data_IF_857284646908
#
_entry.id   IF_857284646908
#
_cell.length_a   1.000
_cell.length_b   1.000
_cell.length_c   1.000
_cell.angle_alpha   90.00
_cell.angle_beta   90.00
_cell.angle_gamma   90.00
#
_symmetry.space_group_name_H-M   'P 1'
#
loop_
_entity.id
_entity.type
_entity.pdbx_description
1 polymer ?
#
# COMPACT_ATOMS: atom_id res chain seq x y z
N UNK A 1 7.81 -2.54 -0.26
CA UNK A 1 7.93 -3.89 0.42
C UNK A 1 8.83 -3.57 2.07
N UNK A 2 8.20 -4.09 2.61
CA UNK A 2 8.53 -3.92 4.11
C UNK A 2 9.39 -5.46 4.10
N UNK A 3 10.36 -5.36 4.71
CA UNK A 3 11.44 -6.85 4.85
C UNK A 3 11.94 -6.97 6.15
N UNK A 4 11.16 -8.44 6.58
CA UNK A 4 11.68 -8.17 7.84
C UNK A 4 13.14 -9.84 7.52
N UNK A 5 13.86 -8.95 7.45
CA UNK A 5 15.35 -9.56 7.34
C UNK A 5 15.36 -10.99 8.45
N UNK A 6 15.20 -11.00 9.96
CA UNK A 6 14.97 -12.08 10.95
C UNK A 6 14.08 -13.59 10.63
N UNK A 7 13.23 -12.79 10.23
CA UNK A 7 11.93 -13.85 9.37
C UNK A 7 12.45 -14.41 8.37
N UNK A 8 13.04 -13.75 7.33
CA UNK A 8 13.70 -14.05 5.88
C UNK A 8 11.88 -13.97 5.03
N UNK A 9 11.20 -12.45 5.38
CA UNK A 9 9.94 -12.07 5.48
C UNK A 9 9.83 -11.05 4.27
N UNK A 10 8.77 -11.15 3.47
CA UNK A 10 8.69 -9.62 3.20
C UNK A 10 6.74 -9.26 2.88
N UNK A 11 6.43 -7.96 3.43
CA UNK A 11 5.32 -7.59 3.08
C UNK A 11 5.15 -6.83 2.05
N UNK A 12 4.59 -7.23 0.96
CA UNK A 12 4.43 -6.54 -0.17
C UNK A 12 2.66 -5.81 -0.59
N UNK A 13 2.80 -4.27 -0.71
CA UNK A 13 1.11 -3.84 -0.59
C UNK A 13 1.32 -4.12 -2.08
N UNK A 14 -0.54 -4.44 -3.00
CA UNK A 14 -0.51 -4.41 -3.80
C UNK A 14 -1.88 -3.74 -3.78
N UNK A 15 -1.95 -2.96 -4.96
CA UNK A 15 -3.40 -1.94 -5.21
C UNK A 15 -3.49 -2.05 -6.70
N UNK A 16 -4.44 -1.61 -6.70
CA UNK A 16 -4.92 -0.94 -8.55
C UNK A 16 -4.73 0.37 -8.64
N UNK A 17 -4.26 0.67 -9.63
CA UNK A 17 -2.89 1.44 -10.01
C UNK A 17 -3.92 2.40 -10.76
N UNK A 18 -5.30 1.89 -11.42
CA UNK A 18 -6.23 2.54 -11.73
C UNK A 18 -7.17 3.53 -10.57
N UNK A 19 -7.40 3.31 -9.43
CA UNK A 19 -7.93 3.57 -8.52
C UNK A 19 -6.92 4.42 -7.74
N UNK A 20 -5.78 4.51 -7.99
CA UNK A 20 -4.85 5.66 -7.01
C UNK A 20 -4.17 6.22 -7.58
N UNK A 21 -4.13 7.74 -7.25
CA UNK A 21 -3.97 9.28 -7.94
C UNK A 21 -2.56 9.36 -7.56
N UNK A 22 -2.02 9.36 -6.01
CA UNK A 22 -1.54 9.33 -5.20
C UNK A 22 -1.13 8.15 -4.62
N UNK A 23 0.43 7.78 -4.32
CA UNK A 23 1.03 6.79 -3.40
C UNK A 23 1.72 7.37 -2.52
N UNK A 24 2.01 7.12 -1.46
CA UNK A 24 2.53 8.48 -0.34
C UNK A 24 3.70 7.18 0.57
N UNK A 25 4.58 7.45 0.82
CA UNK A 25 5.02 6.43 1.82
C UNK A 25 5.98 7.26 3.15
N UNK A 26 5.44 7.34 4.13
CA UNK A 26 6.13 8.23 5.04
C UNK A 26 6.88 7.52 6.34
N UNK A 27 7.84 7.67 6.69
CA UNK A 27 8.94 7.05 7.86
C UNK A 27 9.17 7.79 8.53
N UNK A 28 8.44 7.37 9.90
CA UNK A 28 8.17 8.22 11.30
C UNK A 28 9.50 6.89 12.02
N UNK A 29 9.65 8.09 13.46
CA UNK A 29 10.24 6.76 14.64
C UNK A 29 9.50 6.13 14.56
N UNK A 30 9.55 4.73 13.98
CA UNK A 30 9.79 3.66 14.62
C UNK A 30 8.38 3.12 13.59
N UNK A 31 7.66 3.76 12.60
CA UNK A 31 6.39 3.61 11.72
C UNK A 31 6.95 3.73 10.27
N UNK A 32 6.39 3.08 9.62
CA UNK A 32 6.03 3.44 8.28
C UNK A 32 4.48 3.36 7.97
N UNK A 33 4.08 4.54 7.13
CA UNK A 33 2.86 4.56 7.01
C UNK A 33 2.83 4.86 5.18
N UNK A 34 2.00 3.40 4.66
CA UNK A 34 1.46 3.66 3.24
C UNK A 34 0.27 4.67 2.95
N UNK A 35 0.45 5.76 2.70
CA UNK A 35 -0.79 6.45 1.99
C UNK A 35 -1.49 5.88 0.51
N UNK A 36 -2.88 5.86 0.46
CA UNK A 36 -3.31 5.37 -1.43
C UNK A 36 -4.68 6.51 -0.80
N UNK A 37 -4.23 7.59 -2.47
CA UNK A 37 -5.29 8.37 -2.74
C UNK A 37 -5.66 8.58 -3.92
N UNK A 38 -6.98 8.29 -3.81
CA UNK A 38 -7.93 8.37 -5.48
C UNK A 38 -7.48 9.94 -5.68
N UNK A 39 -8.39 9.88 -6.54
CA UNK A 39 -8.08 11.44 -7.57
C UNK A 39 -9.31 12.41 -6.74
N UNK A 40 -8.95 13.80 -6.77
CA UNK A 40 -9.79 14.99 -6.21
C UNK A 40 -10.89 15.02 -7.12
N UNK A 41 -12.29 14.71 -6.58
CA UNK A 41 -13.41 15.01 -7.12
C UNK A 41 -14.61 14.66 -6.05
N UNK A 42 -15.82 15.08 -6.56
CA UNK A 42 -17.19 14.71 -6.08
C UNK A 42 -17.61 13.75 -5.57
N UNK A 43 -18.24 13.23 -4.43
CA UNK A 43 -18.05 11.47 -4.25
C UNK A 43 -19.63 12.04 -3.86
N UNK A 44 -20.59 10.40 -4.26
CA UNK A 44 -21.73 10.52 -3.90
C UNK A 44 -22.05 9.13 -4.25
N UNK A 45 -23.55 8.28 -4.08
CA UNK A 45 -23.50 7.07 -3.74
C UNK A 45 -23.83 6.84 -5.15
N UNK A 46 -23.77 7.62 -6.31
CA UNK A 46 -23.72 7.19 -7.90
C UNK A 46 -22.16 6.98 -8.12
N UNK A 47 -21.41 8.07 -7.32
CA UNK A 47 -20.25 8.04 -7.87
C UNK A 47 -19.25 7.77 -6.86
N UNK A 48 -19.27 6.67 -6.29
CA UNK A 48 -18.28 6.55 -4.51
C UNK A 48 -16.77 5.98 -4.94
N UNK A 49 -16.09 6.37 -4.43
CA UNK A 49 -14.53 5.98 -4.44
C UNK A 49 -14.31 4.65 -4.36
N UNK A 50 -13.12 4.33 -4.55
CA UNK A 50 -12.56 2.94 -4.60
C UNK A 50 -11.09 2.68 -4.69
N UNK A 51 -10.85 2.25 -3.54
CA UNK A 51 -9.35 1.93 -3.46
C UNK A 51 -9.35 0.50 -2.68
N UNK A 52 -8.78 -0.61 -3.36
CA UNK A 52 -8.64 -1.60 -2.91
C UNK A 52 -6.74 -2.12 -2.94
N UNK A 53 -6.87 -2.91 -1.45
CA UNK A 53 -5.63 -2.65 -1.02
C UNK A 53 -5.60 -4.48 -0.53
N UNK A 54 -4.33 -5.09 -0.82
CA UNK A 54 -4.06 -6.56 0.02
C UNK A 54 -2.52 -6.65 0.35
N UNK A 55 -2.63 -7.17 1.27
CA UNK A 55 -0.89 -7.83 1.68
C UNK A 55 -0.32 -8.88 0.94
N UNK A 56 0.63 -9.10 0.56
CA UNK A 56 1.32 -10.77 -0.29
C UNK A 56 2.06 -10.76 0.71
N UNK A 57 2.25 -11.66 1.87
CA UNK A 57 3.24 -11.93 2.42
C UNK A 57 4.44 -12.99 2.16
N UNK A 58 5.49 -12.57 1.33
CA UNK A 58 6.60 -13.23 0.31
C UNK A 58 7.85 -13.75 1.47
N UNK A 59 8.64 -15.13 1.17
CA UNK A 59 9.67 -15.19 1.83
C UNK A 59 10.37 -14.94 0.55
N UNK A 60 11.76 -14.19 1.53
CA UNK A 60 13.07 -13.79 0.81
C UNK A 60 14.32 -14.79 0.80
N UNK A 61 14.38 -14.93 -0.25
CA UNK A 61 15.60 -15.86 -0.21
C UNK A 61 17.34 -14.92 0.28
N UNK A 62 18.05 -16.00 1.07
CA UNK A 62 18.73 -15.45 1.64
C UNK A 62 19.76 -15.44 0.58
N UNK A 63 19.78 -13.23 0.55
CA UNK A 63 21.14 -13.25 -0.29
C UNK A 63 22.34 -13.82 0.61
#
# INVERSE_FOLDING_TARGET
>A
MLVDRCAGLALVNRFDVRQVNKCLIHWGSGTVNLELWSEERPVSKETPLAIRHEYEVKQVSKL
#
